data_IF_189988661358
#
_entry.id   IF_189988661358
#
_cell.length_a   1.000
_cell.length_b   1.000
_cell.length_c   1.000
_cell.angle_alpha   90.00
_cell.angle_beta   90.00
_cell.angle_gamma   90.00
#
_symmetry.space_group_name_H-M   'P 1'
#
loop_
_entity.id
_entity.type
_entity.pdbx_description
1 polymer ?
#
# COMPACT_ATOMS: atom_id res chain seq x y z
N UNK A 1 21.30 -13.47 21.40
CA UNK A 1 20.87 -13.20 20.01
C UNK A 1 19.50 -11.90 20.35
N UNK A 2 20.07 -10.67 19.81
CA UNK A 2 18.54 -10.01 20.21
C UNK A 2 18.11 -10.06 19.17
N UNK A 3 16.04 -9.81 19.35
CA UNK A 3 15.17 -9.76 18.48
C UNK A 3 15.08 -9.35 17.40
N UNK A 4 15.12 -10.17 16.51
CA UNK A 4 14.81 -9.26 15.21
C UNK A 4 13.55 -8.64 15.07
N UNK A 5 12.56 -8.72 15.47
CA UNK A 5 11.70 -8.32 15.26
C UNK A 5 11.78 -6.69 16.12
N UNK A 6 10.80 -5.83 15.36
CA UNK A 6 11.02 -4.60 15.67
C UNK A 6 10.10 -4.33 17.54
N UNK A 7 10.30 -4.21 18.15
CA UNK A 7 9.15 -4.63 19.88
C UNK A 7 7.65 -3.66 19.48
N UNK A 8 8.16 -2.48 18.89
CA UNK A 8 7.01 -1.76 18.80
C UNK A 8 5.93 -1.63 17.65
N UNK A 9 6.50 -2.75 16.57
CA UNK A 9 6.32 -3.19 15.04
C UNK A 9 5.93 -4.66 14.87
N UNK A 10 4.35 -5.35 16.04
CA UNK A 10 4.42 -6.76 16.32
C UNK A 10 4.37 -7.22 14.44
N UNK A 11 4.80 -7.88 14.56
CA UNK A 11 4.52 -8.98 12.79
C UNK A 11 5.77 -8.42 12.09
N UNK A 12 6.98 -7.01 12.51
CA UNK A 12 7.71 -6.57 11.67
C UNK A 12 9.57 -7.50 11.83
N UNK A 13 10.07 -7.67 10.97
CA UNK A 13 11.27 -8.43 11.26
C UNK A 13 11.78 -7.52 10.31
N UNK A 14 12.65 -6.90 10.87
CA UNK A 14 14.19 -5.76 9.98
C UNK A 14 15.26 -7.16 9.50
N UNK A 15 15.24 -6.97 8.11
CA UNK A 15 15.91 -7.96 7.58
C UNK A 15 17.08 -6.72 6.95
N UNK A 16 18.08 -7.58 6.31
CA UNK A 16 19.50 -6.73 5.52
C UNK A 16 19.03 -5.97 4.52
N UNK A 17 17.69 -6.11 3.76
CA UNK A 17 17.33 -6.09 2.18
C UNK A 17 16.84 -4.45 2.36
N UNK A 18 16.77 -4.10 0.69
CA UNK A 18 16.33 -2.49 1.10
C UNK A 18 14.88 -2.40 1.65
N UNK A 19 14.86 -1.07 1.93
CA UNK A 19 13.45 -0.24 2.50
C UNK A 19 13.16 0.95 1.78
N UNK A 20 12.23 0.63 0.81
CA UNK A 20 12.01 1.67 0.05
C UNK A 20 10.40 1.59 0.65
N UNK A 21 9.74 1.16 1.59
CA UNK A 21 8.58 1.38 2.01
C UNK A 21 8.72 1.27 3.79
N UNK A 22 9.64 0.36 4.54
CA UNK A 22 9.41 0.09 5.75
C UNK A 22 10.96 1.16 6.33
N UNK A 23 11.30 1.88 5.78
CA UNK A 23 12.83 2.46 6.43
C UNK A 23 12.52 2.86 7.87
N UNK A 24 11.03 3.45 8.01
CA UNK A 24 10.46 4.17 9.27
C UNK A 24 10.24 3.11 10.25
N UNK A 25 9.92 2.53 10.16
CA UNK A 25 9.30 0.99 11.05
C UNK A 25 10.14 0.81 12.23
N UNK A 26 11.37 0.79 12.31
CA UNK A 26 12.59 1.44 13.11
C UNK A 26 12.09 2.10 14.24
N UNK A 27 11.47 3.17 14.23
CA UNK A 27 11.14 4.34 15.06
C UNK A 27 9.77 3.66 15.39
N UNK A 28 10.14 4.33 17.17
CA UNK A 28 8.85 3.69 17.73
C UNK A 28 7.21 5.02 17.84
N UNK A 29 8.04 6.28 17.34
CA UNK A 29 6.97 7.24 16.96
C UNK A 29 7.16 7.53 15.59
N UNK A 30 7.22 6.30 14.94
CA UNK A 30 7.10 6.56 13.01
C UNK A 30 5.69 7.05 12.56
N UNK A 31 4.57 6.90 13.24
CA UNK A 31 3.34 7.45 13.11
C UNK A 31 2.93 8.76 13.63
N UNK A 32 3.78 9.62 13.99
CA UNK A 32 3.57 10.72 14.48
C UNK A 32 4.33 11.83 12.83
N UNK A 33 3.98 12.88 12.79
CA UNK A 33 4.19 13.98 12.18
C UNK A 33 5.50 14.42 11.80
N UNK A 34 5.62 14.81 13.21
CA UNK A 34 7.27 15.12 13.61
C UNK A 34 8.35 14.22 13.31
N UNK A 35 8.01 12.68 13.42
CA UNK A 35 9.03 12.28 13.16
C UNK A 35 8.97 11.66 11.71
N UNK A 36 7.71 11.83 10.94
CA UNK A 36 7.84 11.65 9.50
C UNK A 36 8.37 12.88 8.83
N UNK A 37 8.52 14.12 8.90
CA UNK A 37 9.33 14.97 8.87
C UNK A 37 10.85 14.91 9.14
N UNK A 38 10.85 14.39 9.88
CA UNK A 38 12.58 14.27 10.23
C UNK A 38 13.14 13.61 9.47
N UNK A 39 12.22 12.49 9.13
CA UNK A 39 13.14 11.63 8.50
C UNK A 39 12.75 11.45 6.77
N UNK A 40 12.65 12.74 6.68
CA UNK A 40 12.18 13.21 4.76
C UNK A 40 10.68 12.86 4.37
N UNK A 41 9.49 13.22 5.42
CA UNK A 41 8.53 13.06 4.71
C UNK A 41 7.88 14.16 4.11
N UNK A 42 6.95 13.92 3.48
CA UNK A 42 6.85 14.80 2.41
C UNK A 42 7.28 15.68 1.39
N UNK A 43 8.65 14.85 0.93
CA UNK A 43 9.66 15.09 0.23
C UNK A 43 8.91 14.79 -1.21
N UNK A 44 8.35 13.52 -1.17
CA UNK A 44 8.45 13.31 -2.33
C UNK A 44 6.61 13.72 -3.22
N UNK A 45 5.77 14.43 -1.96
CA UNK A 45 4.55 15.06 -2.30
C UNK A 45 5.24 16.51 -2.98
N UNK A 46 6.34 17.09 -2.30
CA UNK A 46 7.09 18.60 -2.78
C UNK A 46 7.11 17.93 -4.36
N UNK A 47 8.16 17.12 -4.82
CA UNK A 47 9.28 16.66 -5.89
C UNK A 47 7.88 16.09 -6.85
N UNK A 48 6.66 16.10 -6.64
CA UNK A 48 5.60 15.52 -7.18
C UNK A 48 4.76 17.15 -7.54
N UNK A 49 4.55 18.11 -6.55
CA UNK A 49 4.14 19.65 -6.67
C UNK A 49 5.27 20.63 -7.93
N UNK A 50 6.68 20.03 -7.91
CA UNK A 50 7.32 20.64 -8.72
C UNK A 50 6.77 20.30 -10.09
N UNK A 51 6.44 19.09 -10.21
CA UNK A 51 5.95 18.63 -11.96
C UNK A 51 4.47 19.02 -12.41
N UNK A 52 4.44 18.99 -13.50
CA UNK A 52 3.15 18.66 -14.16
C UNK A 52 2.16 17.57 -13.73
N UNK A 53 1.02 17.52 -13.35
CA UNK A 53 0.90 16.42 -12.82
C UNK A 53 0.90 14.85 -13.92
N UNK A 54 0.66 14.87 -15.09
CA UNK A 54 0.64 14.01 -16.19
C UNK A 54 2.22 13.65 -16.43
N UNK A 55 2.70 14.71 -15.96
CA UNK A 55 4.73 14.08 -15.20
C UNK A 55 4.53 13.08 -14.69
N UNK A 56 4.24 13.70 -13.48
CA UNK A 56 3.80 12.58 -12.12
C UNK A 56 3.25 11.24 -12.40
N UNK A 57 2.48 11.30 -13.18
CA UNK A 57 1.63 10.44 -13.90
C UNK A 57 2.62 9.30 -14.58
N UNK A 58 2.81 10.32 -15.49
CA UNK A 58 4.47 9.26 -16.34
C UNK A 58 5.33 8.77 -15.70
N UNK A 59 5.91 9.38 -14.48
CA UNK A 59 6.98 8.83 -13.67
C UNK A 59 6.06 7.42 -13.13
N UNK A 60 5.03 7.14 -12.48
CA UNK A 60 4.74 6.29 -11.66
C UNK A 60 4.32 5.07 -12.91
N UNK A 61 4.11 5.31 -13.97
CA UNK A 61 4.17 4.80 -15.29
C UNK A 61 5.16 3.70 -15.99
N UNK A 62 6.26 4.63 -15.64
CA UNK A 62 7.83 4.21 -16.16
C UNK A 62 8.62 3.17 -14.87
N UNK A 63 8.08 4.05 -13.47
CA UNK A 63 8.31 2.72 -12.79
C UNK A 63 7.83 1.39 -12.69
N UNK A 64 6.53 1.40 -13.36
CA UNK A 64 6.17 0.11 -13.42
C UNK A 64 5.77 -0.62 -12.16
N UNK A 65 5.37 -0.23 -11.02
CA UNK A 65 4.91 -0.41 -10.19
C UNK A 65 3.69 -1.09 -10.19
N UNK A 66 3.96 -2.62 -9.91
CA UNK A 66 3.01 -3.70 -9.96
C UNK A 66 1.79 -3.28 -8.45
N UNK A 67 0.59 -3.33 -9.06
CA UNK A 67 -0.33 -3.32 -7.84
C UNK A 67 -0.44 -4.34 -6.56
N UNK A 68 0.10 -4.12 -5.18
CA UNK A 68 0.08 -4.67 -3.76
C UNK A 68 -1.21 -5.10 -3.50
N UNK A 69 -2.44 -5.01 -4.07
CA UNK A 69 -3.78 -5.67 -3.50
C UNK A 69 -3.82 -7.15 -3.77
N UNK A 70 -2.95 -8.12 -4.80
CA UNK A 70 -3.50 -9.31 -5.28
C UNK A 70 -3.44 -9.10 -6.82
N UNK A 71 -4.03 -8.55 -7.30
CA UNK A 71 -4.14 -8.16 -8.96
C UNK A 71 -2.85 -8.21 -9.55
N UNK A 72 -1.38 -7.70 -9.27
CA UNK A 72 -1.01 -7.49 -10.03
C UNK A 72 -0.42 -6.36 -10.90
N UNK A 73 -1.59 -5.74 -11.59
CA UNK A 73 -1.53 -4.96 -11.95
C UNK A 73 -1.02 -3.81 -12.04
N UNK A 74 0.23 -3.20 -13.26
CA UNK A 74 1.03 -1.70 -13.53
C UNK A 74 -0.11 -1.10 -13.13
N UNK A 75 0.13 -0.02 -11.69
CA UNK A 75 -0.70 1.25 -11.05
C UNK A 75 -1.02 2.15 -12.20
N UNK A 76 0.34 2.54 -12.54
CA UNK A 76 0.57 3.78 -13.52
C UNK A 76 -0.45 3.58 -14.96
N UNK A 77 -0.68 2.38 -15.41
CA UNK A 77 -1.50 1.90 -16.78
C UNK A 77 -2.83 1.73 -16.25
N UNK A 78 -3.23 1.37 -14.67
CA UNK A 78 -4.62 1.47 -14.44
C UNK A 78 -4.93 2.84 -13.92
N UNK A 79 -4.47 3.40 -13.70
CA UNK A 79 -4.72 5.32 -13.96
C UNK A 79 -4.82 5.56 -14.97
N UNK A 80 -4.51 5.45 -16.34
CA UNK A 80 -4.76 5.79 -17.33
C UNK A 80 -6.03 5.59 -18.01
N UNK A 81 -6.79 4.58 -17.49
CA UNK A 81 -8.46 3.96 -17.71
C UNK A 81 -9.16 5.04 -17.16
N UNK A 82 -9.29 6.01 -16.23
CA UNK A 82 -9.60 6.99 -16.04
C UNK A 82 -9.91 7.88 -16.91
N UNK A 83 -11.00 8.68 -17.18
CA UNK A 83 -11.08 10.05 -18.30
C UNK A 83 -10.83 10.64 -18.11
N UNK A 84 -10.18 11.23 -18.54
CA UNK A 84 -9.94 12.75 -18.78
C UNK A 84 -11.19 13.83 -18.64
N UNK A 85 -11.37 14.96 -18.34
CA UNK A 85 -12.17 16.02 -18.62
C UNK A 85 -13.54 15.69 -17.71
N UNK A 86 -13.50 14.62 -17.05
CA UNK A 86 -14.40 14.63 -15.63
C UNK A 86 -14.78 14.73 -14.82
N UNK A 87 -15.46 15.26 -13.86
CA UNK A 87 -15.46 16.25 -12.88
C UNK A 87 -16.63 15.68 -11.85
N UNK A 88 -16.72 14.99 -11.20
CA UNK A 88 -15.70 14.91 -10.29
C UNK A 88 -15.24 13.72 -10.63
N UNK A 89 -13.77 13.09 -9.74
CA UNK A 89 -13.21 11.82 -9.78
C UNK A 89 -12.38 11.47 -8.17
N UNK A 90 -12.65 10.60 -8.10
CA UNK A 90 -12.55 9.63 -6.96
C UNK A 90 -10.63 8.54 -6.70
N UNK A 91 -10.53 8.91 -5.84
CA UNK A 91 -9.62 7.88 -5.06
C UNK A 91 -10.03 7.31 -3.86
N UNK A 92 -10.24 5.60 -4.09
CA UNK A 92 -10.47 4.76 -2.91
C UNK A 92 -8.95 4.11 -2.50
N UNK A 93 -8.88 4.68 -1.14
CA UNK A 93 -7.56 3.46 -1.31
C UNK A 93 -8.15 2.26 -0.31
N UNK A 94 -8.09 1.44 -0.80
CA UNK A 94 -7.99 -0.36 -0.36
C UNK A 94 -7.17 -0.99 1.00
N UNK A 95 -7.51 -0.02 2.00
CA UNK A 95 -7.12 -1.10 2.75
C UNK A 95 -7.65 -1.72 4.11
N UNK A 96 -9.01 -2.15 3.59
CA UNK A 96 -9.49 -4.00 3.82
C UNK A 96 -8.36 -5.16 3.22
N UNK A 97 -7.56 -5.11 4.33
CA UNK A 97 -6.64 -6.45 4.23
C UNK A 97 -6.94 -7.63 5.53
N UNK A 98 -7.81 -8.43 4.09
CA UNK A 98 -9.14 -9.52 5.18
C UNK A 98 -8.33 -10.68 4.06
N UNK A 99 -7.32 -10.91 3.51
CA UNK A 99 -6.99 -11.98 2.96
C UNK A 99 -6.43 -12.67 4.63
N UNK A 100 -6.50 -14.10 4.49
CA UNK A 100 -5.68 -15.03 5.17
C UNK A 100 -4.34 -15.09 4.74
N UNK A 101 -3.79 -14.75 6.05
CA UNK A 101 -2.25 -14.94 5.99
C UNK A 101 -1.25 -13.25 5.52
N UNK A 102 -2.36 -12.33 5.45
CA UNK A 102 -1.88 -11.23 5.07
C UNK A 102 -2.12 -10.28 6.01
N UNK A 103 -0.84 -9.57 6.73
CA UNK A 103 -0.97 -8.72 7.68
C UNK A 103 0.60 -7.19 7.08
N UNK A 104 0.24 -7.06 6.43
CA UNK A 104 1.78 -6.04 5.52
C UNK A 104 0.99 -4.83 5.48
N UNK A 105 -0.24 -4.46 5.10
CA UNK A 105 -1.21 -2.88 4.56
C UNK A 105 -1.41 -3.06 6.54
N UNK A 106 -1.96 -3.31 7.35
CA UNK A 106 -1.45 -3.24 9.09
C UNK A 106 -0.51 -2.57 9.47
N UNK A 107 0.48 -2.56 9.04
CA UNK A 107 1.75 -2.35 9.61
C UNK A 107 2.12 -0.83 8.45
N UNK A 108 1.81 -0.60 7.56
CA UNK A 108 1.95 0.65 7.27
C UNK A 108 1.01 1.38 8.08
N UNK A 109 -0.10 0.95 7.91
CA UNK A 109 -1.45 1.87 8.51
C UNK A 109 -1.30 2.15 10.06
N UNK A 110 -0.82 1.01 11.20
CA UNK A 110 -0.18 1.67 11.96
C UNK A 110 1.34 2.31 11.91
N UNK A 111 1.95 1.98 11.43
CA UNK A 111 3.46 2.56 11.58
C UNK A 111 4.40 3.54 11.09
N UNK A 112 2.76 3.84 9.68
CA UNK A 112 3.43 5.24 9.05
C UNK A 112 2.60 5.54 7.85
N UNK A 113 1.34 6.23 9.03
CA UNK A 113 0.20 6.89 8.15
C UNK A 113 0.55 7.82 7.25
N UNK A 114 1.43 8.40 7.74
CA UNK A 114 1.72 9.61 7.06
C UNK A 114 2.69 9.25 5.44
N UNK A 115 3.01 8.62 5.46
CA UNK A 115 3.32 7.59 4.18
C UNK A 115 2.39 7.69 3.35
N UNK A 116 1.60 7.07 3.71
CA UNK A 116 0.06 6.45 3.49
C UNK A 116 -0.59 7.54 2.61
N UNK A 117 -0.56 8.31 3.56
CA UNK A 117 -1.01 10.12 3.25
C UNK A 117 -0.82 10.79 2.11
N UNK A 118 0.33 10.73 2.48
CA UNK A 118 1.80 11.11 1.02
C UNK A 118 1.38 10.59 0.00
N UNK A 119 1.32 9.18 -0.13
CA UNK A 119 0.91 8.39 -1.56
C UNK A 119 -0.37 8.87 -1.97
N UNK A 120 -1.02 8.76 -1.38
CA UNK A 120 -2.63 9.23 -1.49
C UNK A 120 -2.32 10.91 -2.25
N UNK A 121 -1.88 11.53 -1.30
CA UNK A 121 -2.17 13.10 -2.50
C UNK A 121 -1.63 13.23 -3.43
N UNK A 122 -0.37 12.31 -3.52
CA UNK A 122 0.54 12.03 -4.79
C UNK A 122 -0.23 11.77 -6.00
N UNK A 123 -1.02 10.57 -6.03
CA UNK A 123 -1.95 10.02 -6.66
C UNK A 123 -3.28 10.86 -6.92
N UNK A 124 -4.04 11.71 -6.33
CA UNK A 124 -4.85 12.28 -6.69
C UNK A 124 -4.11 13.85 -7.23
N UNK A 125 -3.33 14.66 -7.06
CA UNK A 125 -2.33 15.24 -7.61
C UNK A 125 -2.11 14.91 -9.25
N UNK A 126 -1.59 13.72 -9.37
CA UNK A 126 -0.93 13.15 -10.45
C UNK A 126 -2.26 12.87 -11.85
N UNK A 127 -3.53 13.07 -11.18
CA UNK A 127 -4.55 12.63 -11.96
C UNK A 127 -5.72 13.45 -11.52
N UNK A 128 -5.54 14.39 -10.79
CA UNK A 128 -6.55 15.57 -10.93
C UNK A 128 -7.84 15.31 -10.01
N UNK A 129 -7.38 14.40 -8.85
CA UNK A 129 -9.00 13.75 -8.50
C UNK A 129 -9.52 14.54 -6.81
N UNK A 130 -10.67 14.79 -7.30
CA UNK A 130 -11.30 16.01 -6.11
C UNK A 130 -11.74 15.29 -5.25
N UNK A 131 -11.00 13.97 -4.43
CA UNK A 131 -11.34 13.68 -3.08
C UNK A 131 -10.61 12.18 -2.98
N UNK A 132 -10.07 11.79 -1.83
CA UNK A 132 -9.78 10.83 -1.38
C UNK A 132 -10.46 9.83 -0.38
N UNK A 133 -10.65 8.72 -0.67
CA UNK A 133 -11.18 8.00 0.44
C UNK A 133 -10.84 6.60 1.10
N UNK A 134 -10.44 6.73 2.29
CA UNK A 134 -9.69 5.82 2.89
C UNK A 134 -10.50 4.63 3.70
N UNK A 135 -10.61 3.34 3.19
CA UNK A 135 -11.39 2.42 3.36
C UNK A 135 -10.07 1.65 4.42
N UNK A 136 -10.76 1.79 5.53
CA UNK A 136 -9.76 0.53 6.85
C UNK A 136 -11.34 -0.36 7.04
N UNK A 137 -10.23 -1.98 6.92
CA UNK A 137 -11.46 -2.36 7.76
C UNK A 137 -11.65 -2.66 9.32
N UNK A 138 -12.84 -2.73 9.85
CA UNK A 138 -13.20 -2.38 11.08
C UNK A 138 -12.12 -3.33 12.29
N UNK A 139 -12.32 -4.51 11.86
CA UNK A 139 -10.91 -4.94 13.20
C UNK A 139 -9.68 -3.84 13.41
N UNK A 140 -9.30 -3.39 12.39
CA UNK A 140 -7.76 -2.69 12.50
C UNK A 140 -8.09 -1.20 13.64
N UNK A 141 -8.60 -1.37 14.83
CA UNK A 141 -8.94 -0.20 15.37
C UNK A 141 -7.44 0.59 15.73
N UNK A 142 -6.52 0.26 16.04
CA UNK A 142 -5.41 1.06 15.86
C UNK A 142 -5.02 1.48 15.04
N UNK A 143 -5.39 0.91 13.67
CA UNK A 143 -4.59 1.95 12.23
C UNK A 143 -5.93 2.91 12.00
N UNK A 144 -6.85 2.49 12.68
CA UNK A 144 -7.86 3.65 12.09
C UNK A 144 -7.49 5.07 13.11
N UNK A 145 -7.43 4.72 14.54
CA UNK A 145 -6.76 5.46 15.37
C UNK A 145 -5.43 6.52 14.82
N UNK A 146 -4.55 5.90 14.43
CA UNK A 146 -3.49 6.54 14.10
C UNK A 146 -3.58 7.16 12.48
N UNK A 147 -3.74 6.72 11.71
CA UNK A 147 -4.10 7.12 10.18
C UNK A 147 -5.27 8.68 10.85
N UNK A 148 -6.73 8.34 12.06
CA UNK A 148 -7.12 9.63 12.68
C UNK A 148 -6.60 10.73 12.62
N UNK A 149 -5.20 10.17 13.64
CA UNK A 149 -4.32 11.40 14.19
C UNK A 149 -3.87 11.83 13.25
N UNK A 150 -3.00 11.09 12.40
CA UNK A 150 -2.05 11.88 11.16
C UNK A 150 -3.09 12.43 10.14
N UNK A 151 -4.27 11.99 9.73
CA UNK A 151 -5.11 12.76 9.37
C UNK A 151 -5.30 14.11 9.92
N UNK A 152 -5.30 14.57 11.12
CA UNK A 152 -5.50 15.82 12.03
C UNK A 152 -3.93 16.59 11.94
N UNK A 153 -3.28 15.85 12.37
CA UNK A 153 -1.72 16.36 12.11
C UNK A 153 -1.45 16.92 10.75
N UNK A 154 -1.66 16.28 9.30
CA UNK A 154 -1.44 16.99 8.20
C UNK A 154 -2.65 18.03 7.78
N UNK A 155 -3.34 17.52 8.04
CA UNK A 155 -4.75 18.94 8.19
C UNK A 155 -4.30 20.06 8.94
N UNK A 156 -3.97 19.87 10.34
CA UNK A 156 -3.33 21.14 10.88
C UNK A 156 -1.94 21.80 10.44
N UNK A 157 -0.95 21.05 10.09
CA UNK A 157 -0.01 21.59 9.13
C UNK A 157 0.50 21.65 7.88
N UNK A 158 -1.10 21.76 6.86
CA UNK A 158 -1.84 22.19 5.39
C UNK A 158 -1.26 21.25 3.68
N UNK A 159 -0.23 19.91 5.18
CA UNK A 159 -0.67 19.09 3.99
C UNK A 159 -1.57 18.32 3.49
N UNK A 160 -2.83 18.45 3.84
CA UNK A 160 -4.21 17.98 3.51
C UNK A 160 -5.28 19.14 3.32
N UNK A 161 -6.34 18.88 2.56
CA UNK A 161 -7.20 20.15 2.46
C UNK A 161 -7.40 21.12 1.48
N UNK A 162 -7.16 22.46 2.04
CA UNK A 162 -6.80 23.21 0.50
C UNK A 162 -5.86 24.08 0.54
N UNK A 163 -5.58 24.41 -0.59
CA UNK A 163 -4.27 25.20 -0.97
C UNK A 163 -2.86 24.46 -0.42
N UNK A 164 -2.29 23.27 -0.70
CA UNK A 164 -1.69 22.47 -0.18
C UNK A 164 -0.38 22.88 -0.38
N UNK A 165 0.60 22.75 0.90
CA UNK A 165 1.63 23.49 0.67
C UNK A 165 1.89 24.94 -0.41
N UNK A 166 0.71 25.84 -0.33
CA UNK A 166 1.12 27.26 -1.16
C UNK A 166 0.13 26.72 -2.54
N UNK A 167 -0.03 25.65 -2.65
CA UNK A 167 -0.33 25.24 -4.51
C UNK A 167 -1.61 25.26 -4.68
N UNK A 168 -2.19 25.60 -5.75
CA UNK A 168 -3.46 25.66 -6.12
C UNK A 168 -3.88 24.01 -6.24
N UNK A 169 -3.08 23.18 -5.63
CA UNK A 169 -3.72 21.74 -5.57
C UNK A 169 -4.57 21.44 -4.02
N UNK A 170 -5.92 21.40 -3.98
CA UNK A 170 -7.05 21.04 -3.11
C UNK A 170 -7.08 19.71 -3.14
N UNK A 171 -7.31 18.53 -2.09
CA UNK A 171 -7.87 17.42 -1.98
C UNK A 171 -7.91 16.95 -0.30
N UNK A 172 -9.56 16.48 -0.50
CA UNK A 172 -9.97 16.43 1.08
C UNK A 172 -9.67 14.89 0.91
N UNK A 173 -9.55 13.86 2.13
CA UNK A 173 -9.53 12.27 2.46
C UNK A 173 -10.83 12.36 3.80
N UNK A 174 -10.92 10.94 3.07
CA UNK A 174 -12.44 10.82 3.78
C UNK A 174 -11.87 9.60 4.52
N UNK A 175 -11.56 9.39 6.04
CA UNK A 175 -11.38 8.16 6.12
C UNK A 175 -12.74 7.24 6.70
N UNK A 176 -12.74 5.78 5.93
CA UNK A 176 -14.11 4.87 6.25
C UNK A 176 -13.87 3.93 7.03
N UNK A 177 -14.64 3.67 8.27
CA UNK A 177 -14.61 2.52 8.68
C UNK A 177 -15.48 1.50 7.95
N UNK A 178 -14.40 -0.03 8.19
CA UNK A 178 -15.47 -1.18 7.38
C UNK A 178 -15.98 -2.26 8.80
N UNK A 179 -16.68 -3.45 8.33
CA UNK A 179 -17.24 -3.61 9.76
C UNK A 179 -17.14 -5.07 9.45
N UNK A 180 -16.13 -5.57 9.35
CA UNK A 180 -15.34 -6.79 9.01
C UNK A 180 -15.93 -8.17 8.08
N UNK A 181 -15.67 -8.09 6.40
CA UNK A 181 -16.17 -8.30 5.69
C UNK A 181 -15.20 -9.03 4.52
N UNK A 182 -14.42 -9.94 4.47
CA UNK A 182 -13.45 -10.58 3.48
C UNK A 182 -13.62 -9.95 1.65
N UNK A 183 -15.11 -9.98 1.62
CA UNK A 183 -15.39 -9.63 0.22
C UNK A 183 -15.47 -8.09 0.17
N UNK A 184 -15.63 -7.41 1.08
CA UNK A 184 -15.50 -6.25 0.56
C UNK A 184 -14.18 -5.61 0.26
N UNK A 185 -13.01 -6.38 0.45
CA UNK A 185 -11.76 -6.24 -0.08
C UNK A 185 -11.78 -6.49 -2.13
N UNK A 186 -12.45 -7.19 -2.03
CA UNK A 186 -12.91 -6.81 -4.04
C UNK A 186 -13.37 -5.41 -4.36
N UNK A 187 -12.32 -4.86 -5.64
CA UNK A 187 -12.63 -3.86 -5.52
C UNK A 187 -13.83 -2.84 -5.84
N UNK A 188 -14.73 -3.82 -6.44
CA UNK A 188 -16.43 -3.36 -6.30
C UNK A 188 -17.81 -3.32 -5.51
N UNK A 189 -17.15 -4.61 -4.99
CA UNK A 189 -17.66 -4.55 -3.33
C UNK A 189 -17.44 -3.38 -2.34
N UNK A 190 -16.02 -2.83 -2.51
CA UNK A 190 -15.51 -1.92 -1.78
C UNK A 190 -16.59 -0.85 -1.76
N UNK A 191 -16.14 -0.32 -3.12
CA UNK A 191 -17.29 0.75 -3.39
C UNK A 191 -18.62 0.71 -3.23
N UNK A 192 -19.25 -0.43 -3.42
CA UNK A 192 -21.16 -0.31 -2.63
C UNK A 192 -20.73 -0.95 -0.65
N UNK A 193 -19.73 -1.29 -0.26
CA UNK A 193 -19.88 -0.86 0.96
C UNK A 193 -19.64 0.42 1.48
N UNK A 194 -18.55 1.31 0.35
CA UNK A 194 -18.07 2.82 1.03
C UNK A 194 -19.85 3.39 0.57
N UNK A 195 -20.48 3.62 -0.58
CA UNK A 195 -22.07 3.91 -0.49
C UNK A 195 -23.15 3.27 0.50
N UNK A 196 -22.68 2.84 1.31
CA UNK A 196 -24.04 2.36 2.22
C UNK A 196 -24.53 1.51 2.19
N UNK A 197 -24.19 0.73 1.20
CA UNK A 197 -24.89 -0.59 0.63
C UNK A 197 -24.38 -1.80 0.92
N UNK A 198 -25.02 -3.17 1.29
CA UNK A 198 -24.65 -3.93 1.18
C UNK A 198 -22.96 -4.49 0.18
N UNK A 199 -22.03 -4.50 0.73
CA UNK A 199 -20.89 -5.23 0.19
C UNK A 199 -20.89 -6.39 -0.88
N UNK A 200 -21.59 -6.38 -2.04
CA UNK A 200 -21.86 -7.44 -2.93
C UNK A 200 -20.79 -6.74 -3.81
N UNK A 201 -20.06 -7.48 -4.91
CA UNK A 201 -19.81 -7.32 -6.14
C UNK A 201 -20.50 -6.76 -7.04
N UNK A 202 -20.15 -5.69 -7.81
CA UNK A 202 -20.79 -5.71 -9.44
C UNK A 202 -20.18 -6.04 -10.49
N UNK A 203 -21.52 -6.43 -11.27
CA UNK A 203 -21.14 -7.29 -12.38
C UNK A 203 -20.23 -6.23 -13.56
N UNK A 204 -19.11 -6.56 -14.06
CA UNK A 204 -18.49 -6.26 -14.73
C UNK A 204 -19.11 -6.81 -16.40
N UNK A 205 -19.50 -6.16 -17.41
CA UNK A 205 -19.69 -4.62 -17.50
C UNK A 205 -21.04 -4.52 -17.08
N UNK A 206 -21.27 -3.07 -16.72
CA UNK A 206 -20.42 -2.01 -17.17
C UNK A 206 -20.01 -1.14 -16.47
N UNK A 207 -20.16 -1.85 -14.90
CA UNK A 207 -19.06 -1.03 -13.64
C UNK A 207 -17.44 -1.26 -13.38
N UNK A 208 -16.95 -0.90 -13.89
CA UNK A 208 -15.19 -0.99 -14.51
C UNK A 208 -15.59 1.00 -13.62
N UNK A 209 -15.02 0.29 -12.55
CA UNK A 209 -14.31 1.75 -11.51
C UNK A 209 -13.95 2.41 -12.23
N UNK A 210 -13.15 2.78 -12.99
CA UNK A 210 -12.51 3.55 -13.59
C UNK A 210 -13.33 4.55 -14.77
N UNK A 211 -14.41 3.99 -14.79
CA UNK A 211 -15.73 4.87 -15.79
C UNK A 211 -16.66 5.09 -14.51
N UNK A 212 -17.59 3.62 -14.29
CA UNK A 212 -18.61 4.24 -13.41
C UNK A 212 -18.16 3.59 -11.89
N UNK A 213 -17.15 4.37 -10.97
CA UNK A 213 -17.22 3.36 -9.51
C UNK A 213 -18.00 4.29 -8.62
N UNK A 214 -17.22 5.11 -7.27
CA UNK A 214 -18.44 5.37 -6.84
C UNK A 214 -18.76 6.33 -6.87
N UNK A 215 -20.28 6.66 -6.69
CA UNK A 215 -21.24 7.58 -6.98
C UNK A 215 -21.54 7.66 -7.92
N UNK A 216 -21.28 6.86 -9.15
CA UNK A 216 -21.57 7.01 -10.10
C UNK A 216 -20.27 7.70 -11.27
N UNK A 217 -19.36 7.97 -10.25
CA UNK A 217 -18.20 8.70 -10.62
C UNK A 217 -16.77 8.09 -11.12
N UNK A 218 -16.09 8.46 -11.85
CA UNK A 218 -14.88 7.66 -12.25
C UNK A 218 -13.84 7.68 -10.82
N UNK A 219 -13.58 6.42 -10.85
CA UNK A 219 -12.84 5.86 -9.43
C UNK A 219 -11.42 4.76 -9.58
N UNK A 220 -10.62 5.51 -8.88
CA UNK A 220 -9.30 4.58 -8.95
C UNK A 220 -9.43 3.74 -7.90
N UNK A 221 -9.28 2.48 -7.95
CA UNK A 221 -8.99 1.81 -5.97
C UNK A 221 -8.01 1.18 -6.39
N UNK A 222 -6.78 1.80 -5.41
CA UNK A 222 -5.69 0.92 -5.36
C UNK A 222 -5.48 0.78 -3.29
N UNK A 223 -4.66 -0.45 -3.41
CA UNK A 223 -4.00 -0.60 -1.98
C UNK A 223 -3.22 -0.13 -1.69
N UNK A 224 -3.16 -0.14 -0.26
CA UNK A 224 -2.45 0.77 0.98
C UNK A 224 -0.97 0.38 0.30
N UNK A 225 0.19 -0.31 0.68
CA UNK A 225 1.28 -1.01 -0.29
C UNK A 225 1.52 0.06 -1.63
N UNK A 226 0.50 -0.45 -2.48
CA UNK A 226 0.53 0.47 -3.67
C UNK A 226 1.06 2.34 -3.54
N UNK A 227 -0.04 2.48 -2.61
CA UNK A 227 0.23 4.07 -2.60
C UNK A 227 1.64 4.70 -1.42
N UNK A 228 1.52 3.71 -1.07
CA UNK A 228 3.08 4.09 0.16
C UNK A 228 4.41 3.83 -0.78
N UNK A 229 4.37 3.12 -1.92
CA UNK A 229 5.39 3.27 -2.52
C UNK A 229 6.09 4.47 -3.39
N UNK A 230 4.83 5.57 -3.52
CA UNK A 230 4.89 6.45 -4.50
C UNK A 230 6.01 8.24 -3.70
N UNK A 231 5.76 8.00 -2.40
CA UNK A 231 6.73 8.95 -2.24
C UNK A 231 7.93 8.87 -2.49
N UNK A 232 8.50 7.53 -2.57
CA UNK A 232 10.37 6.91 -2.47
C UNK A 232 10.30 6.98 -4.56
N UNK A 233 9.50 6.69 -4.48
CA UNK A 233 9.65 6.59 -6.47
C UNK A 233 9.49 8.42 -6.71
N UNK A 234 8.87 9.37 -6.08
CA UNK A 234 8.49 10.58 -6.37
C UNK A 234 10.17 11.34 -5.81
N UNK A 235 10.57 10.93 -4.96
CA UNK A 235 12.06 11.35 -4.20
C UNK A 235 12.87 10.86 -4.92
N UNK A 236 13.21 9.29 -5.85
CA UNK A 236 14.54 9.18 -6.09
C UNK A 236 14.51 8.91 -7.99
N UNK A 237 12.80 8.80 -8.47
CA UNK A 237 12.92 8.58 -9.60
C UNK A 237 12.65 7.20 -10.14
N UNK A 238 12.03 7.31 -11.25
CA UNK A 238 11.35 5.91 -11.59
C UNK A 238 12.46 4.51 -11.67
N UNK A 239 13.35 5.43 -12.49
CA UNK A 239 14.93 4.89 -12.82
C UNK A 239 15.51 4.10 -11.73
N UNK A 240 15.32 4.79 -10.32
CA UNK A 240 16.30 4.14 -9.17
C UNK A 240 14.93 3.42 -8.78
N UNK A 241 13.71 3.72 -9.03
CA UNK A 241 12.86 2.26 -7.82
C UNK A 241 12.92 1.05 -9.22
N UNK A 242 13.17 1.01 -10.38
CA UNK A 242 13.59 -0.27 -11.48
C UNK A 242 14.73 -0.49 -11.25
N UNK A 243 16.09 -0.25 -10.43
CA UNK A 243 17.06 -0.89 -9.88
C UNK A 243 17.28 -1.85 -8.85
N UNK A 244 15.75 -1.88 -8.18
CA UNK A 244 15.19 -3.03 -7.43
C UNK A 244 14.39 -4.21 -8.52
N UNK A 245 14.61 -5.21 -7.36
CA UNK A 245 13.36 -6.25 -8.16
C UNK A 245 14.02 -6.87 -9.55
N UNK A 246 13.05 -7.63 -10.18
CA UNK A 246 13.02 -8.30 -11.18
C UNK A 246 12.78 -7.02 -12.59
N UNK A 247 13.38 -7.37 -13.92
CA UNK A 247 12.93 -7.17 -15.01
C UNK A 247 11.34 -7.12 -15.39
N UNK A 248 10.59 -7.91 -15.01
CA UNK A 248 9.36 -8.19 -14.69
C UNK A 248 8.66 -7.90 -13.92
N UNK A 249 9.44 -7.56 -12.53
CA UNK A 249 8.92 -6.74 -11.09
C UNK A 249 9.20 -6.07 -11.03
N UNK A 250 9.49 -4.67 -11.12
CA UNK A 250 10.71 -4.05 -10.54
C UNK A 250 10.44 -3.48 -8.77
N UNK A 251 10.89 -3.09 -8.03
CA UNK A 251 11.12 -2.60 -6.74
C UNK A 251 10.51 -3.43 -5.76
N UNK A 252 10.82 -3.20 -4.81
CA UNK A 252 10.42 -4.33 -3.53
C UNK A 252 8.74 -4.38 -3.13
N UNK A 253 8.83 -5.64 -2.28
CA UNK A 253 7.25 -5.84 -2.00
C UNK A 253 7.53 -6.27 -0.18
N UNK A 254 6.30 -5.69 0.38
CA UNK A 254 5.60 -6.47 1.84
C UNK A 254 5.51 -8.01 1.56
N UNK A 255 6.28 -8.60 2.14
CA UNK A 255 6.00 -10.64 2.30
C UNK A 255 5.73 -10.86 3.45
N UNK A 256 4.53 -11.31 4.26
CA UNK A 256 3.84 -11.69 4.87
C UNK A 256 4.14 -12.84 4.94
N UNK A 257 5.03 -13.36 5.99
CA UNK A 257 4.93 -15.19 6.21
C UNK A 257 4.65 -15.62 7.44
N UNK A 258 3.12 -16.36 7.33
CA UNK A 258 2.80 -16.80 8.63
C UNK A 258 2.96 -18.08 8.70
N UNK A 259 2.64 -19.09 9.43
CA UNK A 259 2.66 -20.10 10.01
C UNK A 259 3.34 -20.96 10.09
N UNK A 260 4.29 -21.98 9.81
CA UNK A 260 5.04 -23.07 10.61
C UNK A 260 6.51 -22.70 9.92
N UNK A 261 6.61 -21.54 10.49
CA UNK A 261 8.28 -21.08 10.20
C UNK A 261 8.62 -20.81 11.72
N UNK A 262 10.09 -20.74 11.86
CA UNK A 262 10.82 -20.36 13.09
C UNK A 262 10.52 -19.34 13.46
N UNK A 263 10.75 -18.05 12.11
CA UNK A 263 10.33 -16.43 12.58
C UNK A 263 9.28 -15.95 11.16
N UNK A 264 8.03 -16.73 11.75
CA UNK A 264 6.81 -15.64 10.80
C UNK A 264 6.77 -13.99 11.14
N UNK A 265 6.66 -13.66 10.19
CA UNK A 265 7.36 -11.87 9.90
C UNK A 265 6.45 -11.22 8.84
N UNK A 266 6.68 -9.93 9.01
CA UNK A 266 6.42 -9.33 7.56
C UNK A 266 8.26 -8.73 6.95
N UNK A 267 8.39 -8.80 5.96
CA UNK A 267 9.77 -8.81 5.31
C UNK A 267 9.64 -7.80 3.93
N UNK A 268 10.49 -6.78 3.91
CA UNK A 268 10.63 -6.27 2.71
C UNK A 268 11.50 -6.36 1.56
N UNK A 269 10.91 -6.92 0.43
CA UNK A 269 12.34 -7.97 -0.24
C UNK A 269 12.54 -7.54 -1.64
N UNK A 270 13.28 -7.68 -2.46
CA UNK A 270 13.12 -7.26 -4.14
C UNK A 270 12.16 -8.43 -4.87
N UNK A 271 11.41 -7.70 -5.10
CA UNK A 271 10.51 -8.96 -6.12
C UNK A 271 10.79 -9.13 -7.13
N UNK A 272 10.30 -10.60 -7.00
CA UNK A 272 10.45 -11.39 -8.26
C UNK A 272 12.21 -11.87 -8.55
N UNK A 273 13.33 -11.53 -6.72
CA UNK A 273 14.86 -11.58 -7.08
C UNK A 273 14.81 -12.55 -5.89
N UNK A 274 14.13 -12.03 -4.95
CA UNK A 274 14.12 -13.03 -3.17
C UNK A 274 13.22 -14.08 -3.94
N UNK A 275 13.69 -15.53 -3.81
CA UNK A 275 13.22 -16.69 -4.04
C UNK A 275 12.23 -17.26 -2.67
N UNK A 276 11.15 -18.36 -2.63
CA UNK A 276 11.19 -19.18 -1.25
C UNK A 276 11.90 -19.31 -0.86
N UNK A 277 12.85 -20.53 -1.48
CA UNK A 277 13.88 -21.01 -0.41
C UNK A 277 14.98 -19.37 0.01
N UNK A 278 14.99 -18.17 -0.39
CA UNK A 278 15.59 -17.32 0.30
C UNK A 278 14.80 -17.23 1.35
N UNK A 279 13.43 -16.81 1.19
CA UNK A 279 12.58 -16.36 2.14
C UNK A 279 11.94 -17.21 3.26
N UNK A 280 12.15 -18.28 3.50
CA UNK A 280 12.26 -19.80 3.99
C UNK A 280 12.93 -19.54 4.85
N UNK A 281 14.33 -20.30 4.17
CA UNK A 281 15.62 -20.68 5.16
C UNK A 281 16.59 -19.88 5.00
N UNK A 282 17.04 -18.26 4.55
CA UNK A 282 17.60 -17.31 4.93
C UNK A 282 17.94 -16.81 6.00
N UNK A 283 18.99 -16.83 6.32
CA UNK A 283 19.62 -16.10 7.90
C UNK A 283 18.70 -14.72 8.00
N UNK A 284 18.30 -14.05 6.96
CA UNK A 284 17.91 -12.67 7.43
C UNK A 284 16.43 -12.82 7.46
N UNK A 285 15.43 -13.91 6.92
CA UNK A 285 14.42 -14.22 6.70
C UNK A 285 13.82 -15.45 7.56
N UNK A 286 12.86 -16.25 7.46
CA UNK A 286 11.85 -17.24 8.07
C UNK A 286 13.11 -18.09 9.22
N UNK A 287 14.41 -18.42 8.48
CA UNK A 287 15.39 -19.37 9.05
C UNK A 287 14.64 -20.94 9.70
N UNK A 288 14.02 -21.03 8.44
CA UNK A 288 13.70 -22.78 8.45
C UNK A 288 12.30 -22.71 8.48
N UNK A 289 12.15 -23.86 9.22
CA UNK A 289 10.55 -24.60 9.24
C UNK A 289 10.72 -24.76 10.72
N UNK A 290 10.01 -24.64 11.15
CA UNK A 290 9.20 -25.00 12.83
C UNK A 290 9.90 -26.10 13.58
N UNK A 291 10.69 -26.41 14.38
CA UNK A 291 11.67 -27.45 14.98
C UNK A 291 11.06 -28.49 14.89
N UNK A 292 12.03 -29.49 14.24
CA UNK A 292 11.47 -31.00 14.41
C UNK A 292 10.34 -31.27 12.95
N UNK A 293 10.27 -30.42 12.03
CA UNK A 293 9.34 -30.71 10.79
C UNK A 293 9.77 -29.81 9.50
N UNK A 294 9.60 -30.74 8.41
CA UNK A 294 9.84 -30.51 6.91
C UNK A 294 8.82 -29.75 6.25
N UNK A 295 9.07 -28.81 5.49
CA UNK A 295 8.07 -28.33 4.25
C UNK A 295 7.38 -29.41 3.87
N UNK A 296 5.75 -29.57 4.07
CA UNK A 296 5.10 -30.21 3.36
C UNK A 296 4.23 -29.65 2.13
N UNK A 297 4.30 -27.85 2.36
CA UNK A 297 3.13 -27.42 1.37
C UNK A 297 3.59 -25.61 2.14
N UNK A 298 3.23 -24.39 0.93
CA UNK A 298 2.93 -23.16 1.02
C UNK A 298 1.90 -22.70 0.07
N UNK A 299 1.34 -21.55 0.53
CA UNK A 299 0.37 -20.98 -0.35
C UNK A 299 1.48 -19.36 -0.66
N UNK A 300 1.89 -19.09 -1.79
CA UNK A 300 2.84 -18.35 -1.86
C UNK A 300 2.45 -16.38 -1.92
N UNK A 301 1.20 -16.47 -1.75
CA UNK A 301 0.38 -14.94 -1.80
C UNK A 301 -0.69 -14.94 -0.83
N UNK A 302 -1.96 -15.32 -0.80
CA UNK A 302 -2.83 -15.28 0.47
C UNK A 302 -3.39 -16.39 0.29
N UNK A 303 -4.47 -16.89 0.89
CA UNK A 303 -5.72 -17.59 0.64
C UNK A 303 -6.00 -18.13 -0.62
N UNK A 304 -5.88 -17.41 -1.37
CA UNK A 304 -6.76 -17.59 -2.74
C UNK A 304 -5.72 -17.71 -3.60
N UNK A 305 -4.89 -18.30 -3.68
CA UNK A 305 -3.54 -18.86 -3.92
C UNK A 305 -3.59 -20.16 -4.45
N UNK A 306 -2.83 -21.29 -5.56
CA UNK A 306 -2.66 -22.61 -5.08
C UNK A 306 -1.93 -23.21 -4.42
N UNK A 307 -1.57 -24.10 -4.02
CA UNK A 307 -0.49 -24.68 -2.97
C UNK A 307 0.55 -24.90 -3.85
N UNK A 308 1.88 -24.68 -3.23
CA UNK A 308 2.81 -24.86 -3.63
C UNK A 308 3.75 -26.09 -2.77
N UNK A 309 4.82 -26.98 -3.19
CA UNK A 309 5.20 -27.83 -2.62
C UNK A 309 6.83 -27.36 -2.77
N UNK A 310 7.49 -28.49 -2.12
CA UNK A 310 9.17 -28.19 -2.21
C UNK A 310 10.13 -28.49 -3.40
N UNK A 311 9.29 -28.84 -4.39
CA UNK A 311 9.48 -28.47 -5.92
C UNK A 311 9.48 -27.03 -6.48
N UNK A 312 8.94 -26.37 -6.06
CA UNK A 312 8.28 -24.66 -6.37
C UNK A 312 9.77 -23.37 -4.95
N UNK A 313 10.20 -23.89 -4.55
CA UNK A 313 11.14 -23.45 -3.88
C UNK A 313 11.97 -22.62 -4.25
#
# INVERSE_FOLDING_TARGET
MGSSYVPHAAGYVDNGGPKLVTSRFGYEDSHTLARFEATGGYVGLKAALAKRPADVHGEVREATLLGRGGAGFPAGVKWGFCPEGVWPRYLVVNGDESEPGTYKDRLLMERDPHQLIEGSLIACYALGLSQCFLYVRGEMALAQERIATALNEAYAAGYVGREILGSDFSVDIVLHWGAGAYIVGEETALIESLEGNRGMPRLKPPYFPAAIGLYGKPTIVNNVETLANLPWILEHGAAAYRRYGSESSPGTRMFAVSGHVKRPGVYEVEQGVTTFRDLFYGEDFCQGIREGHELKMFIPGGGSAPWFFEEHL
#
